data_IF_425441186707
#
_entry.id   IF_425441186707
#
_cell.length_a   1.000
_cell.length_b   1.000
_cell.length_c   1.000
_cell.angle_alpha   90.00
_cell.angle_beta   90.00
_cell.angle_gamma   90.00
#
_symmetry.space_group_name_H-M   'P 1'
#
loop_
_entity.id
_entity.type
_entity.pdbx_description
1 polymer ?
#
# COMPACT_ATOMS: atom_id res chain seq x y z
N UNK A 1 7.16 11.60 -8.68
CA UNK A 1 7.94 10.17 -7.92
C UNK A 1 9.69 10.43 -8.43
N UNK A 2 10.54 10.66 -7.20
CA UNK A 2 12.39 10.46 -7.62
C UNK A 2 12.67 9.35 -7.37
N UNK A 3 13.10 9.22 -8.85
CA UNK A 3 13.93 7.77 -9.24
C UNK A 3 15.36 7.90 -8.19
N UNK A 4 15.06 7.53 -6.77
CA UNK A 4 16.68 7.32 -6.44
C UNK A 4 17.25 5.98 -6.23
N UNK A 5 18.84 5.93 -6.17
CA UNK A 5 19.60 5.08 -6.23
C UNK A 5 19.22 3.94 -5.09
N UNK A 6 19.74 2.76 -4.98
CA UNK A 6 18.85 1.77 -3.44
C UNK A 6 20.40 1.94 -3.03
N UNK A 7 20.13 1.61 -1.81
CA UNK A 7 21.35 1.38 -0.52
C UNK A 7 21.50 0.12 -0.29
N UNK A 8 22.23 -0.28 0.50
CA UNK A 8 22.30 -1.80 0.85
C UNK A 8 21.27 -2.87 0.64
N UNK A 9 21.04 -3.39 0.66
CA UNK A 9 19.64 -4.60 1.16
C UNK A 9 19.75 -5.03 2.49
N UNK A 10 20.44 -5.40 3.39
CA UNK A 10 20.41 -5.24 4.50
C UNK A 10 20.61 -4.04 5.57
N UNK A 11 20.32 -2.99 4.77
CA UNK A 11 20.66 -1.57 5.74
C UNK A 11 19.08 -1.85 6.38
N UNK A 12 19.52 -1.32 8.01
CA UNK A 12 18.36 -1.28 8.73
C UNK A 12 17.70 -0.36 8.62
N UNK A 13 16.08 -0.66 8.30
CA UNK A 13 14.75 0.80 8.45
C UNK A 13 14.94 1.40 9.74
N UNK A 14 14.92 2.52 10.03
CA UNK A 14 14.13 2.75 11.22
C UNK A 14 13.48 4.43 10.44
N UNK A 15 12.06 4.57 10.64
CA UNK A 15 11.50 6.17 9.54
C UNK A 15 11.19 6.54 10.81
N UNK A 16 11.91 6.73 12.11
CA UNK A 16 11.78 8.11 12.97
C UNK A 16 13.33 8.47 12.24
N UNK A 17 14.04 7.75 12.82
CA UNK A 17 15.75 7.97 12.38
C UNK A 17 16.09 8.52 11.10
N UNK A 18 15.38 7.73 10.27
CA UNK A 18 15.40 8.28 9.03
C UNK A 18 14.80 9.70 8.36
N UNK A 19 13.62 9.72 8.79
CA UNK A 19 12.94 11.10 8.63
C UNK A 19 13.84 12.62 9.92
N UNK A 20 14.73 12.04 10.71
CA UNK A 20 15.41 13.03 11.38
C UNK A 20 16.86 13.49 10.46
N UNK A 21 17.28 12.48 9.52
CA UNK A 21 18.32 12.92 8.47
C UNK A 21 18.22 13.82 7.61
N UNK A 22 16.62 13.28 7.07
CA UNK A 22 16.30 13.57 5.74
C UNK A 22 15.42 15.38 5.99
N UNK A 23 15.21 15.44 7.26
CA UNK A 23 14.67 16.91 7.71
C UNK A 23 15.93 17.58 8.11
N UNK A 24 16.96 17.25 8.71
CA UNK A 24 18.59 18.05 8.36
C UNK A 24 19.27 18.17 6.71
N UNK A 25 18.82 16.97 6.28
CA UNK A 25 19.59 17.20 4.57
C UNK A 25 18.50 17.94 3.74
N UNK A 26 17.32 18.02 4.11
CA UNK A 26 16.14 19.23 3.43
C UNK A 26 16.34 20.43 4.06
N UNK A 27 17.08 20.73 4.93
CA UNK A 27 16.85 22.07 5.47
C UNK A 27 18.01 23.28 4.91
N UNK A 28 18.44 24.18 4.95
CA UNK A 28 19.37 24.74 4.33
C UNK A 28 20.50 25.10 5.78
N UNK A 29 20.67 25.20 6.21
CA UNK A 29 21.22 25.21 7.75
C UNK A 29 21.49 23.75 8.42
N UNK A 30 20.84 22.81 8.08
CA UNK A 30 21.06 21.54 8.61
C UNK A 30 20.43 21.26 10.11
N UNK A 31 19.44 22.17 10.67
CA UNK A 31 18.66 22.23 11.92
C UNK A 31 17.46 21.17 11.35
N UNK A 32 16.53 21.16 10.66
CA UNK A 32 15.62 20.65 10.08
C UNK A 32 14.58 20.90 10.32
N UNK A 33 14.67 22.16 10.99
CA UNK A 33 13.68 23.08 11.33
C UNK A 33 12.66 23.24 10.12
N UNK A 34 11.38 23.62 10.49
CA UNK A 34 10.40 23.70 9.52
C UNK A 34 10.82 25.02 8.45
N UNK A 35 10.62 26.30 9.26
CA UNK A 35 11.06 27.53 8.79
C UNK A 35 12.35 27.52 7.86
N UNK A 36 13.37 26.52 7.77
CA UNK A 36 14.25 26.46 6.92
C UNK A 36 14.57 25.38 5.81
N UNK A 37 13.29 24.56 5.93
CA UNK A 37 13.06 23.54 5.45
C UNK A 37 12.73 23.86 3.51
N UNK A 38 13.74 22.97 2.82
CA UNK A 38 13.47 22.79 0.71
C UNK A 38 12.37 22.21 1.18
N UNK A 39 10.99 22.73 0.67
CA UNK A 39 9.98 21.44 0.66
C UNK A 39 10.29 20.39 -0.29
N UNK A 40 10.86 20.94 -1.79
CA UNK A 40 10.69 20.41 -3.27
C UNK A 40 12.39 19.23 -2.84
N UNK A 41 12.80 19.42 -1.74
CA UNK A 41 13.87 18.46 -1.30
C UNK A 41 13.49 17.76 -0.47
N UNK A 42 12.73 17.69 0.52
CA UNK A 42 12.07 16.74 1.56
C UNK A 42 11.23 16.03 1.08
N UNK A 43 10.48 16.47 -0.19
CA UNK A 43 9.23 15.32 -1.17
C UNK A 43 10.15 14.44 -1.55
N UNK A 44 11.29 14.44 -1.90
CA UNK A 44 11.85 13.60 -2.87
C UNK A 44 11.87 12.40 -1.72
N UNK A 45 11.91 12.05 -0.39
CA UNK A 45 12.00 11.26 0.58
C UNK A 45 10.72 9.93 0.78
N UNK A 46 9.86 10.78 -0.10
CA UNK A 46 7.99 9.92 0.23
C UNK A 46 7.78 9.65 -0.73
N UNK A 47 6.79 8.60 -0.89
CA UNK A 47 5.73 8.19 -2.07
C UNK A 47 4.83 9.08 -2.03
N UNK A 48 4.39 9.44 -0.77
CA UNK A 48 2.67 10.45 -1.31
C UNK A 48 3.02 11.78 -0.04
N UNK A 49 2.68 12.93 -0.78
CA UNK A 49 2.20 14.08 -0.17
C UNK A 49 0.72 14.43 -0.72
N UNK A 50 0.31 15.63 0.61
CA UNK A 50 -0.99 16.25 0.18
C UNK A 50 -0.27 17.26 -0.32
N UNK A 51 -1.13 18.11 -1.79
CA UNK A 51 -0.72 18.95 -2.52
C UNK A 51 -1.50 20.20 -1.67
N UNK A 52 -2.54 20.35 -0.69
CA UNK A 52 -3.02 21.45 0.16
C UNK A 52 -2.43 21.99 1.35
N UNK A 53 -1.26 20.85 1.67
CA UNK A 53 -0.34 20.84 3.01
C UNK A 53 1.02 20.67 2.35
N UNK A 54 1.38 20.86 1.48
CA UNK A 54 2.71 20.71 0.89
C UNK A 54 4.37 21.42 1.68
N UNK A 55 3.48 22.10 3.09
CA UNK A 55 4.48 22.69 3.95
C UNK A 55 4.52 22.71 5.20
N UNK A 56 3.98 21.38 5.57
CA UNK A 56 4.04 20.73 6.69
C UNK A 56 4.49 19.24 6.71
N UNK A 57 5.43 19.07 7.76
CA UNK A 57 5.15 17.46 7.73
C UNK A 57 4.63 16.32 8.05
N UNK A 58 3.44 16.91 8.49
CA UNK A 58 1.85 16.24 8.42
C UNK A 58 1.58 15.95 7.02
N UNK A 59 1.72 16.49 6.11
CA UNK A 59 1.30 16.36 4.65
C UNK A 59 2.13 15.41 3.40
N UNK A 60 3.24 14.69 4.12
CA UNK A 60 3.75 14.14 3.95
C UNK A 60 3.59 12.15 4.21
N UNK A 61 3.66 11.51 3.48
CA UNK A 61 3.19 9.53 3.67
C UNK A 61 4.32 8.92 3.00
N UNK A 62 4.17 7.66 3.78
CA UNK A 62 5.09 6.53 3.19
C UNK A 62 6.47 7.33 2.58
N UNK A 63 7.35 7.51 3.90
CA UNK A 63 8.75 7.99 3.74
C UNK A 63 9.15 6.30 3.61
N UNK A 64 10.30 6.18 2.64
CA UNK A 64 10.77 5.03 1.93
C UNK A 64 12.33 5.22 1.67
N UNK A 65 12.87 6.84 1.89
CA UNK A 65 14.07 7.27 1.85
C UNK A 65 14.65 7.76 3.05
N UNK A 66 16.25 7.52 3.17
CA UNK A 66 17.46 8.09 4.14
C UNK A 66 18.10 8.75 3.59
N UNK A 67 19.41 9.30 4.31
CA UNK A 67 19.98 9.62 4.20
C UNK A 67 21.73 9.20 4.09
N UNK A 68 22.15 8.30 3.41
CA UNK A 68 23.48 7.58 3.68
C UNK A 68 24.33 8.12 2.56
N UNK A 69 25.51 7.88 3.03
CA UNK A 69 27.29 8.28 2.59
C UNK A 69 26.64 9.90 2.39
N UNK A 70 25.62 10.89 2.60
CA UNK A 70 25.64 12.21 2.41
C UNK A 70 24.52 12.72 1.04
N UNK A 71 23.90 11.51 0.78
CA UNK A 71 23.08 11.23 -0.40
C UNK A 71 21.54 10.71 -0.08
N UNK A 72 20.65 11.46 -0.74
CA UNK A 72 19.23 10.37 -0.34
C UNK A 72 19.47 9.44 -1.02
N UNK A 73 18.76 8.03 -0.98
CA UNK A 73 18.82 6.59 -1.29
C UNK A 73 17.79 6.13 -0.38
N UNK A 74 17.20 5.44 -1.80
CA UNK A 74 15.71 4.95 -1.24
C UNK A 74 16.53 3.38 -0.72
N UNK A 75 15.49 3.59 0.61
CA UNK A 75 16.06 1.88 1.38
C UNK A 75 15.05 1.20 1.13
N UNK A 76 15.29 -0.46 0.76
CA UNK A 76 14.99 -1.23 0.26
C UNK A 76 14.31 -2.01 1.29
N UNK A 77 14.45 -2.10 2.67
CA UNK A 77 13.56 -2.58 4.03
C UNK A 77 12.36 -1.17 4.02
N UNK A 78 13.14 -0.08 3.59
CA UNK A 78 11.45 0.88 3.64
C UNK A 78 10.55 1.19 2.33
N UNK A 79 11.41 0.75 1.19
CA UNK A 79 9.62 -0.18 0.49
C UNK A 79 9.08 -0.84 0.98
N UNK A 80 9.79 -1.67 1.29
CA UNK A 80 8.75 -3.17 1.64
C UNK A 80 8.12 -2.56 3.24
N UNK A 81 8.68 -1.95 3.73
CA UNK A 81 7.19 -1.29 4.81
C UNK A 81 6.44 -0.60 4.08
N UNK A 82 6.59 0.70 3.32
CA UNK A 82 5.47 0.79 2.49
C UNK A 82 4.52 -0.14 1.43
N UNK A 83 4.87 -0.81 1.22
CA UNK A 83 3.95 -1.90 0.38
C UNK A 83 3.17 -2.49 1.27
N UNK A 84 3.96 -2.88 2.71
CA UNK A 84 2.79 -3.90 3.66
C UNK A 84 1.80 -2.37 3.90
N UNK A 85 2.31 -1.43 3.99
CA UNK A 85 0.99 0.04 4.49
C UNK A 85 -0.13 0.09 3.42
N UNK A 86 0.11 0.06 2.42
CA UNK A 86 -0.48 -0.45 1.21
C UNK A 86 -1.44 -1.49 1.15
N UNK A 87 -0.93 -2.57 2.09
CA UNK A 87 -1.49 -3.54 2.02
C UNK A 87 -2.94 -3.50 3.15
N UNK A 88 -2.41 -2.98 3.86
CA UNK A 88 -3.41 -2.43 5.56
C UNK A 88 -2.34 -2.69 6.90
N UNK A 89 -1.09 -3.30 6.21
CA UNK A 89 -0.29 -3.44 7.44
C UNK A 89 -0.48 -2.18 8.61
N UNK A 90 -0.23 -2.12 9.70
CA UNK A 90 -0.65 -1.06 10.62
C UNK A 90 -1.74 0.05 10.75
N UNK A 91 -2.87 -0.38 10.13
CA UNK A 91 -3.98 0.48 9.62
C UNK A 91 -4.31 0.82 8.12
N UNK A 92 -3.29 0.77 7.72
CA UNK A 92 -3.19 1.09 5.74
C UNK A 92 -2.57 2.88 5.77
N UNK A 93 -2.98 3.20 5.08
CA UNK A 93 -2.88 4.95 4.61
C UNK A 93 -4.07 5.46 4.02
N UNK A 94 -4.39 6.78 5.24
CA UNK A 94 -5.29 7.17 4.72
C UNK A 94 -4.90 8.48 3.14
N UNK A 95 -5.42 7.70 2.42
CA UNK A 95 -5.10 8.38 1.05
C UNK A 95 -6.21 8.31 -0.03
N UNK A 96 -6.72 8.45 -1.07
CA UNK A 96 -7.35 8.27 -1.95
C UNK A 96 -6.93 6.46 -2.82
N UNK A 97 -7.90 5.82 -3.15
CA UNK A 97 -7.65 4.55 -3.99
C UNK A 97 -6.80 5.03 -4.84
N UNK A 98 -7.24 6.13 -5.72
CA UNK A 98 -6.51 6.00 -7.24
C UNK A 98 -4.96 6.57 -6.81
N UNK A 99 -4.30 7.51 -5.90
CA UNK A 99 -3.04 7.98 -5.23
C UNK A 99 -2.50 6.27 -4.65
N UNK A 100 -3.01 5.26 -4.06
CA UNK A 100 -2.72 3.96 -3.88
C UNK A 100 -2.33 3.30 -5.16
N UNK A 101 -3.09 2.87 -5.82
CA UNK A 101 -2.66 2.89 -7.20
C UNK A 101 -1.56 3.26 -7.73
N UNK A 102 -1.59 4.73 -8.18
CA UNK A 102 -0.50 4.83 -8.57
C UNK A 102 1.25 4.64 -7.65
N UNK A 103 1.02 4.81 -6.60
CA UNK A 103 1.84 4.61 -5.51
C UNK A 103 2.64 2.70 -5.75
N UNK A 104 1.51 1.74 -5.90
CA UNK A 104 1.83 0.49 -6.06
C UNK A 104 2.77 0.42 -7.33
N UNK A 105 1.85 1.31 -8.56
CA UNK A 105 3.46 1.13 -9.73
C UNK A 105 4.64 1.30 -9.45
N UNK A 106 4.77 2.87 -8.99
CA UNK A 106 6.01 2.90 -8.72
C UNK A 106 6.73 2.47 -7.82
N UNK A 107 6.32 1.68 -6.76
CA UNK A 107 6.90 0.55 -5.29
C UNK A 107 7.34 -0.70 -6.39
N UNK A 108 5.86 -1.05 -7.39
CA UNK A 108 6.40 -2.00 -8.57
C UNK A 108 8.04 -1.59 -9.09
N UNK A 109 8.32 -0.76 -9.62
CA UNK A 109 9.47 -0.55 -10.08
C UNK A 109 10.44 -0.14 -9.66
N UNK A 110 10.65 0.01 -8.21
CA UNK A 110 11.72 -0.28 -7.20
C UNK A 110 11.92 -1.66 -6.96
N UNK A 111 10.33 -2.53 -6.60
CA UNK A 111 10.98 -3.99 -6.76
C UNK A 111 11.90 -4.50 -8.10
N UNK A 112 11.15 -4.21 -9.07
CA UNK A 112 12.36 -4.61 -10.02
C UNK A 112 13.43 -4.11 -10.21
N UNK A 113 13.69 -2.81 -9.40
CA UNK A 113 15.26 -2.10 -9.78
C UNK A 113 15.90 -2.71 -8.46
N UNK A 114 15.27 -3.82 -7.31
CA UNK A 114 16.00 -4.51 -6.19
C UNK A 114 16.38 -5.98 -6.85
N UNK A 115 15.16 -6.51 -8.04
CA UNK A 115 15.71 -7.31 -8.46
C UNK A 115 16.89 -7.73 -9.35
N UNK A 116 17.18 -6.58 -10.27
CA UNK A 116 18.58 -6.43 -11.04
C UNK A 116 19.54 -6.30 -9.68
N UNK A 117 19.68 -5.37 -9.17
CA UNK A 117 20.73 -4.71 -8.69
C UNK A 117 21.22 -5.96 -7.79
N UNK A 118 20.01 -6.90 -7.23
CA UNK A 118 20.91 -7.88 -5.85
C UNK A 118 20.51 -9.34 -6.54
N UNK A 119 20.74 -9.45 -8.17
CA UNK A 119 20.19 -10.50 -8.43
C UNK A 119 19.71 -11.75 -7.98
N UNK A 120 18.01 -11.14 -7.62
CA UNK A 120 17.56 -11.61 -6.45
C UNK A 120 15.79 -11.92 -6.75
N UNK A 121 15.34 -13.27 -8.13
CA UNK A 121 14.44 -12.78 -9.01
C UNK A 121 13.22 -13.34 -7.68
N UNK A 122 13.18 -13.20 -6.55
CA UNK A 122 12.36 -13.94 -5.12
C UNK A 122 11.96 -12.46 -4.64
N UNK A 123 12.30 -11.01 -4.97
CA UNK A 123 11.82 -10.19 -4.90
C UNK A 123 10.82 -9.39 -5.37
N UNK A 124 9.41 -9.57 -4.69
CA UNK A 124 8.35 -9.59 -5.71
C UNK A 124 7.79 -8.72 -4.97
N UNK A 125 6.91 -7.22 -5.29
CA UNK A 125 5.81 -7.05 -4.29
C UNK A 125 4.54 -8.05 -3.88
N UNK A 126 4.14 -7.48 -3.01
CA UNK A 126 3.41 -8.41 -2.28
C UNK A 126 2.24 -8.75 -3.17
N UNK A 127 1.38 -7.59 -3.49
CA UNK A 127 0.30 -7.74 -4.70
C UNK A 127 0.49 -8.46 -5.80
N UNK A 128 1.92 -8.79 -6.31
CA UNK A 128 2.41 -9.57 -7.66
C UNK A 128 2.16 -11.08 -7.45
N UNK A 129 2.72 -11.33 -5.82
CA UNK A 129 2.59 -12.35 -5.27
C UNK A 129 1.21 -13.45 -5.24
N UNK A 130 -0.08 -12.77 -5.24
CA UNK A 130 -1.58 -12.93 -4.76
C UNK A 130 -1.66 -13.83 -6.57
N UNK A 131 -1.33 -12.95 -7.21
CA UNK A 131 -1.01 -13.43 -9.33
C UNK A 131 -0.46 -14.32 -9.61
N UNK A 132 1.06 -14.29 -9.11
CA UNK A 132 2.00 -14.76 -10.36
C UNK A 132 2.20 -16.46 -9.23
N UNK A 133 0.97 -16.59 -8.45
CA UNK A 133 1.42 -18.11 -8.24
C UNK A 133 0.41 -19.08 -7.83
N UNK A 134 -0.75 -18.22 -8.35
CA UNK A 134 -2.18 -19.24 -8.70
C UNK A 134 -2.45 -19.35 -10.05
N UNK A 135 -2.85 -20.55 -10.28
CA UNK A 135 -3.23 -20.87 -11.55
C UNK A 135 -4.93 -19.88 -11.56
N UNK A 136 -5.37 -19.54 -13.04
CA UNK A 136 -7.33 -19.39 -13.09
C UNK A 136 -8.01 -19.89 -11.59
N UNK A 137 -7.50 -21.25 -12.05
CA UNK A 137 -8.27 -22.58 -11.37
C UNK A 137 -8.25 -22.66 -9.99
N UNK A 138 -7.00 -22.21 -9.23
CA UNK A 138 -6.54 -22.40 -8.45
C UNK A 138 -7.38 -20.97 -7.62
N UNK A 139 -7.38 -19.52 -8.15
CA UNK A 139 -8.04 -18.78 -7.72
C UNK A 139 -9.43 -18.68 -7.84
N UNK A 140 -10.28 -19.33 -8.96
CA UNK A 140 -11.71 -19.81 -8.70
C UNK A 140 -12.06 -20.41 -7.69
N UNK A 141 -11.22 -21.88 -7.69
CA UNK A 141 -11.44 -22.27 -6.44
C UNK A 141 -11.27 -21.91 -4.99
N UNK A 142 -10.80 -21.10 -4.47
CA UNK A 142 -10.19 -20.09 -3.41
C UNK A 142 -11.64 -18.82 -3.87
N UNK A 143 -12.06 -18.73 -4.32
CA UNK A 143 -13.20 -18.04 -4.28
C UNK A 143 -14.42 -18.46 -4.31
N UNK A 144 -14.46 -19.91 -5.38
CA UNK A 144 -15.80 -20.45 -4.96
C UNK A 144 -16.18 -20.73 -3.27
N UNK A 145 -15.23 -21.54 -2.30
CA UNK A 145 -14.99 -21.58 -1.13
C UNK A 145 -15.08 -20.31 -0.41
N UNK A 146 -14.60 -19.28 -0.75
CA UNK A 146 -15.06 -18.12 0.13
C UNK A 146 -16.55 -17.85 -0.28
N UNK A 147 -16.95 -17.91 -1.22
CA UNK A 147 -18.48 -17.68 -2.02
C UNK A 147 -19.06 -18.90 -1.02
N UNK A 148 -18.97 -19.99 -0.84
CA UNK A 148 -19.85 -21.09 -0.09
C UNK A 148 -19.66 -20.85 1.31
N UNK A 149 -18.59 -20.19 1.86
CA UNK A 149 -18.47 -19.86 3.21
C UNK A 149 -19.58 -18.67 3.48
N UNK A 150 -19.32 -17.86 2.77
CA UNK A 150 -20.00 -16.56 2.90
C UNK A 150 -22.03 -16.89 3.27
N UNK A 151 -22.28 -17.77 1.99
CA UNK A 151 -23.47 -18.15 2.06
C UNK A 151 -23.55 -19.38 2.86
N UNK A 152 -22.92 -20.30 3.63
CA UNK A 152 -23.71 -20.84 4.92
C UNK A 152 -23.57 -19.92 5.92
N UNK A 153 -22.60 -19.01 5.99
CA UNK A 153 -22.77 -17.79 6.83
C UNK A 153 -24.09 -16.99 7.03
N UNK A 154 -24.46 -16.80 6.04
CA UNK A 154 -25.80 -16.10 5.66
C UNK A 154 -26.83 -16.21 5.98
N UNK A 155 -27.59 -17.57 5.68
CA UNK A 155 -28.14 -18.35 5.93
C UNK A 155 -28.21 -18.68 7.17
N UNK A 156 -27.22 -19.26 8.09
CA UNK A 156 -27.15 -19.18 9.73
C UNK A 156 -27.64 -17.83 10.13
N UNK A 157 -27.31 -16.91 10.12
CA UNK A 157 -27.32 -15.53 10.33
C UNK A 157 -29.55 -15.44 10.08
N UNK A 158 -29.46 -15.29 8.43
CA UNK A 158 -30.77 -15.89 8.34
C UNK A 158 -31.88 -16.26 9.27
N UNK A 159 -31.47 -17.31 9.43
CA UNK A 159 -32.13 -18.37 9.99
C UNK A 159 -32.37 -17.86 12.10
N UNK A 160 -31.22 -17.42 12.27
CA UNK A 160 -31.27 -16.66 13.76
C UNK A 160 -31.85 -15.00 13.64
N UNK A 161 -32.11 -14.80 12.52
CA UNK A 161 -32.86 -13.35 12.44
C UNK A 161 -34.25 -13.49 12.53
N UNK A 162 -34.47 -14.84 11.85
CA UNK A 162 -36.29 -15.15 11.74
C UNK A 162 -36.31 -15.39 12.82
N UNK A 163 -35.98 -16.24 14.30
CA UNK A 163 -36.10 -16.69 15.35
C UNK A 163 -36.57 -15.45 16.27
N UNK A 164 -35.76 -14.23 15.93
CA UNK A 164 -35.58 -13.37 16.71
C UNK A 164 -36.70 -12.40 15.98
N UNK A 165 -37.50 -12.77 15.34
CA UNK A 165 -38.55 -11.95 14.50
C UNK A 165 -37.97 -10.54 14.13
N UNK A 166 -36.50 -10.68 13.17
CA UNK A 166 -35.58 -9.77 13.05
C UNK A 166 -35.68 -10.22 10.80
N UNK A 167 -35.67 -9.43 10.48
CA UNK A 167 -35.27 -9.26 8.92
C UNK A 167 -34.26 -8.57 8.70
N UNK A 168 -33.52 -9.03 7.10
CA UNK A 168 -32.42 -8.50 6.55
C UNK A 168 -32.16 -7.01 6.24
N UNK A 169 -31.72 -5.79 7.07
CA UNK A 169 -31.72 -4.70 6.30
C UNK A 169 -32.03 -4.31 4.99
N UNK A 170 -32.16 -3.27 4.62
CA UNK A 170 -32.40 -3.00 3.55
C UNK A 170 -31.01 -2.28 3.00
N UNK A 171 -30.05 -1.94 3.77
CA UNK A 171 -29.11 -1.56 3.59
C UNK A 171 -28.09 -2.83 3.01
N UNK A 172 -28.11 -3.93 3.59
CA UNK A 172 -27.50 -5.20 3.82
C UNK A 172 -28.37 -5.93 2.66
N UNK A 173 -29.37 -5.94 2.48
CA UNK A 173 -30.02 -6.14 0.73
C UNK A 173 -29.24 -5.63 0.17
N UNK A 174 -28.87 -4.48 -0.29
CA UNK A 174 -28.85 -3.88 -1.23
C UNK A 174 -27.33 -3.99 -1.65
N UNK A 175 -26.04 -4.28 0.04
CA UNK A 175 -25.00 -4.54 -0.72
C UNK A 175 -24.87 -5.97 -1.16
N UNK A 176 -25.41 -7.05 -0.79
CA UNK A 176 -25.82 -8.46 -1.20
C UNK A 176 -26.10 -8.54 -2.71
N UNK A 177 -26.90 -7.13 -3.15
CA UNK A 177 -27.41 -7.17 -5.08
C UNK A 177 -26.19 -7.00 -5.58
N UNK A 178 -25.50 -6.09 -4.87
CA UNK A 178 -24.17 -5.21 -5.44
C UNK A 178 -23.38 -6.43 -5.97
N UNK A 179 -22.87 -7.59 -5.18
CA UNK A 179 -22.30 -8.20 -4.80
C UNK A 179 -22.39 -9.16 -5.85
N UNK A 180 -23.57 -9.72 -6.14
CA UNK A 180 -24.50 -10.53 -7.01
C UNK A 180 -24.00 -9.78 -8.50
N UNK A 181 -24.38 -8.53 -8.64
CA UNK A 181 -24.44 -7.94 -9.92
C UNK A 181 -23.05 -8.03 -10.33
N UNK A 182 -22.33 -7.43 -9.58
CA UNK A 182 -20.97 -7.50 -10.11
C UNK A 182 -20.21 -8.63 -10.23
N UNK A 183 -20.88 -10.08 -9.46
CA UNK A 183 -20.59 -11.31 -10.39
C UNK A 183 -20.27 -11.84 -11.11
N UNK A 184 -22.02 -11.45 -11.60
CA UNK A 184 -22.46 -11.77 -13.31
C UNK A 184 -21.72 -10.92 -14.01
N UNK A 185 -21.32 -9.48 -14.02
CA UNK A 185 -20.83 -8.20 -15.05
C UNK A 185 -19.09 -8.96 -15.23
N UNK A 186 -18.76 -9.81 -14.09
CA UNK A 186 -17.41 -10.37 -14.38
C UNK A 186 -17.57 -11.57 -15.67
N UNK A 187 -18.52 -12.54 -15.69
CA UNK A 187 -18.92 -13.23 -16.68
C UNK A 187 -19.20 -13.15 -17.87
N UNK A 188 -20.06 -11.67 -17.96
CA UNK A 188 -20.42 -11.18 -19.38
C UNK A 188 -19.39 -10.40 -20.34
N UNK A 189 -18.09 -10.13 -19.30
CA UNK A 189 -16.77 -9.23 -19.63
C UNK A 189 -15.96 -10.91 -20.47
N UNK A 190 -15.98 -11.81 -19.91
CA UNK A 190 -15.48 -12.72 -20.49
C UNK A 190 -15.94 -13.56 -21.61
#
# INVERSE_FOLDING_TARGET
>A
FADLPLYERDYRWDSGAALKRVRQWASSDGSGAKEKMDWPKYKKAFFWYDPDDDSSFGGFKLPFADITDSKLTAVPRGIFAVAGVLQGSRGGVDISIEDQDHIKDTVDRYYEKMRRQFDDESIMAPWTKQVAGLSLKHEGDLALTAIDAFHTRLHALADLRVKEGRTLSSANRKRLSTLVDSMVGVIDDL
#
